data_IF_631663595218
#
_entry.id   IF_631663595218
#
_cell.length_a   1.000
_cell.length_b   1.000
_cell.length_c   1.000
_cell.angle_alpha   90.00
_cell.angle_beta   90.00
_cell.angle_gamma   90.00
#
_symmetry.space_group_name_H-M   'P 1'
#
loop_
_entity.id
_entity.type
_entity.pdbx_description
1 polymer ?
#
# COMPACT_ATOMS: atom_id res chain seq x y z
N UNK A 1 -3.14 1.52 24.53
CA UNK A 1 -2.09 2.33 23.90
C UNK A 1 -1.11 3.19 24.31
N UNK A 2 -1.18 4.30 24.97
CA UNK A 2 -0.03 4.89 25.63
C UNK A 2 0.34 4.30 26.18
N UNK A 3 0.40 3.45 27.23
CA UNK A 3 1.48 2.55 27.91
C UNK A 3 1.98 1.20 27.17
N UNK A 4 1.49 1.11 26.48
CA UNK A 4 2.31 -0.13 25.36
C UNK A 4 3.03 0.60 24.68
N UNK A 5 2.73 1.84 24.13
CA UNK A 5 4.12 2.42 23.73
C UNK A 5 4.84 3.06 24.22
N UNK A 6 5.20 3.36 25.92
CA UNK A 6 6.08 3.61 26.52
C UNK A 6 6.67 2.62 27.63
N UNK A 7 6.40 1.20 27.32
CA UNK A 7 6.68 0.25 27.99
C UNK A 7 6.84 -0.50 26.52
N UNK A 8 6.70 -0.45 25.57
CA UNK A 8 8.06 -1.10 24.27
C UNK A 8 9.16 -1.20 24.09
N UNK A 9 9.78 -2.34 23.77
CA UNK A 9 11.16 -2.48 23.44
C UNK A 9 11.23 -2.20 22.44
N UNK A 10 12.32 -1.10 22.03
CA UNK A 10 13.02 -0.31 20.98
C UNK A 10 14.29 -0.80 20.24
N UNK A 11 14.56 -0.56 18.98
CA UNK A 11 15.78 -1.20 18.14
C UNK A 11 15.80 0.17 17.71
N UNK A 12 17.13 -0.54 16.41
CA UNK A 12 17.40 0.33 15.28
C UNK A 12 16.42 -0.53 14.02
N UNK A 13 15.12 -0.25 13.68
CA UNK A 13 14.84 -0.63 12.02
C UNK A 13 15.20 -0.71 11.21
N UNK A 14 15.86 0.05 10.97
CA UNK A 14 16.83 0.46 9.53
C UNK A 14 18.18 -0.68 10.01
N UNK A 15 18.71 -1.47 10.85
CA UNK A 15 19.68 -2.48 11.60
C UNK A 15 18.52 -3.88 11.28
N UNK A 16 17.18 -3.86 11.40
CA UNK A 16 16.30 -4.94 11.73
C UNK A 16 16.51 -5.47 13.23
N UNK A 17 17.00 -4.94 14.30
CA UNK A 17 16.78 -5.27 15.68
C UNK A 17 15.55 -4.56 16.45
N UNK A 18 14.74 -4.11 15.89
CA UNK A 18 13.55 -3.09 16.51
C UNK A 18 13.03 -4.25 17.40
N UNK A 19 12.81 -4.74 18.03
CA UNK A 19 11.73 -6.40 18.73
C UNK A 19 10.13 -6.18 18.43
N UNK A 20 9.88 -4.41 18.73
CA UNK A 20 8.06 -4.73 18.25
C UNK A 20 7.94 -3.89 17.28
N UNK A 21 8.34 -3.62 16.32
CA UNK A 21 8.62 -4.00 14.75
C UNK A 21 8.15 -5.33 13.79
N UNK A 22 9.54 -5.90 14.70
CA UNK A 22 9.72 -7.01 14.11
C UNK A 22 8.20 -8.17 14.78
N UNK A 23 8.07 -8.21 16.03
CA UNK A 23 6.77 -8.72 16.09
C UNK A 23 5.55 -8.21 15.29
N UNK A 24 5.25 -6.70 15.49
CA UNK A 24 4.29 -6.29 14.58
C UNK A 24 4.10 -6.76 13.51
N UNK A 25 4.90 -6.64 12.59
CA UNK A 25 5.48 -7.42 11.06
C UNK A 25 5.23 -8.47 11.19
N UNK A 26 5.60 -9.64 11.61
CA UNK A 26 5.16 -11.09 11.99
C UNK A 26 3.79 -11.34 12.11
N UNK A 27 3.38 -10.67 12.86
CA UNK A 27 1.95 -10.93 13.65
C UNK A 27 0.89 -10.89 12.62
N UNK A 28 1.21 -9.53 11.58
CA UNK A 28 0.33 -8.91 10.70
C UNK A 28 0.69 -10.20 9.09
N UNK A 29 1.82 -10.76 8.96
CA UNK A 29 2.13 -11.35 8.04
C UNK A 29 1.31 -12.72 8.22
N UNK A 30 1.28 -13.08 9.79
CA UNK A 30 0.66 -14.45 10.04
C UNK A 30 -1.07 -14.48 9.85
N UNK A 31 -1.61 -13.12 10.38
CA UNK A 31 -3.13 -12.61 10.08
C UNK A 31 -3.89 -12.73 9.08
N UNK A 32 -2.27 -12.18 7.83
CA UNK A 32 -3.18 -12.31 6.67
C UNK A 32 -3.04 -13.16 5.46
N UNK A 33 -2.01 -14.23 5.72
CA UNK A 33 -1.34 -15.39 5.28
C UNK A 33 -0.76 -14.92 4.24
N UNK A 34 0.43 -13.97 4.58
CA UNK A 34 1.30 -13.23 3.84
C UNK A 34 2.68 -13.64 4.30
N UNK A 35 3.62 -13.88 3.29
CA UNK A 35 4.92 -14.45 3.74
C UNK A 35 6.15 -13.26 4.86
N UNK A 36 5.78 -11.73 4.34
CA UNK A 36 6.05 -10.74 5.01
C UNK A 36 5.41 -9.66 5.12
N UNK A 37 4.98 -8.81 5.82
CA UNK A 37 4.90 -7.62 6.30
C UNK A 37 6.10 -5.96 6.38
N UNK A 38 5.57 -5.26 6.01
CA UNK A 38 6.36 -4.15 6.13
C UNK A 38 5.42 -2.71 7.25
N UNK A 39 6.65 -2.19 8.08
CA UNK A 39 5.92 -1.14 8.93
C UNK A 39 5.93 0.00 8.26
N UNK A 40 4.97 0.86 8.26
CA UNK A 40 5.55 2.57 7.93
C UNK A 40 4.58 3.40 8.07
N UNK A 41 5.31 4.80 7.83
CA UNK A 41 4.53 5.65 8.64
C UNK A 41 3.00 6.36 8.53
N UNK A 42 2.72 6.14 7.18
CA UNK A 42 1.48 6.37 6.60
C UNK A 42 0.75 5.35 5.83
N UNK A 43 -0.82 5.20 5.30
CA UNK A 43 -1.04 4.44 4.49
C UNK A 43 -1.06 5.18 3.30
N UNK A 44 -0.63 5.90 2.82
CA UNK A 44 -0.47 6.86 1.90
C UNK A 44 0.96 6.16 1.06
N UNK A 45 1.93 6.18 1.90
CA UNK A 45 3.38 5.78 2.29
C UNK A 45 3.01 3.71 1.47
N UNK A 46 2.42 3.42 2.16
CA UNK A 46 1.88 1.70 1.97
C UNK A 46 1.68 1.79 0.33
N UNK A 47 0.50 2.48 0.05
CA UNK A 47 0.34 2.64 -1.23
C UNK A 47 1.40 3.13 -2.39
N UNK A 48 2.03 3.80 -2.05
CA UNK A 48 3.21 4.04 -2.61
C UNK A 48 4.36 3.26 -3.03
N UNK A 49 4.44 2.80 -1.86
CA UNK A 49 5.61 1.10 -1.73
C UNK A 49 5.25 0.60 -2.64
N UNK A 50 4.08 -0.22 -2.60
CA UNK A 50 3.25 -1.02 -3.19
C UNK A 50 2.97 -0.81 -4.39
N UNK A 51 2.77 0.25 -4.95
CA UNK A 51 2.76 0.89 -6.46
C UNK A 51 4.24 0.40 -6.88
N UNK A 52 5.06 1.26 -6.32
CA UNK A 52 6.29 0.85 -7.05
C UNK A 52 7.16 -0.47 -7.38
N UNK A 53 6.77 -1.03 -5.87
CA UNK A 53 7.11 -2.82 -5.89
C UNK A 53 6.54 -3.32 -6.96
N UNK A 54 5.31 -3.03 -8.07
CA UNK A 54 4.56 -3.88 -8.44
C UNK A 54 4.61 -3.33 -10.29
N UNK A 55 5.56 -2.51 -10.28
CA UNK A 55 4.86 -1.73 -11.57
C UNK A 55 6.78 -1.38 -11.98
N UNK A 56 6.56 -0.85 -13.13
CA UNK A 56 8.04 0.13 -13.54
C UNK A 56 6.93 1.35 -14.31
N UNK A 57 8.00 2.23 -14.42
CA UNK A 57 8.02 3.88 -15.24
C UNK A 57 7.29 3.50 -16.68
N UNK A 58 5.99 3.77 -16.78
CA UNK A 58 5.69 3.64 -18.00
C UNK A 58 4.25 2.24 -17.72
N UNK A 59 3.60 1.64 -17.04
CA UNK A 59 3.24 0.68 -16.88
C UNK A 59 1.78 1.47 -16.32
N UNK A 60 0.45 1.12 -16.25
CA UNK A 60 -0.61 1.34 -16.03
C UNK A 60 -1.12 1.08 -14.59
N UNK A 61 -1.90 1.37 -14.35
CA UNK A 61 -2.81 1.15 -12.90
C UNK A 61 -4.04 1.10 -13.28
N UNK A 62 -5.08 -0.11 -13.21
CA UNK A 62 -6.53 0.23 -12.83
C UNK A 62 -6.92 0.37 -12.11
N UNK A 63 -7.46 1.46 -11.21
CA UNK A 63 -8.23 2.13 -10.35
C UNK A 63 -9.47 2.15 -10.13
N UNK A 64 -10.62 2.06 -9.36
CA UNK A 64 -11.55 2.72 -8.98
C UNK A 64 -11.69 4.39 -9.13
N UNK A 65 -12.30 5.58 -9.69
CA UNK A 65 -12.57 6.42 -9.91
C UNK A 65 -12.42 7.42 -9.01
N UNK A 66 -12.91 6.94 -7.91
CA UNK A 66 -13.17 7.70 -6.37
C UNK A 66 -12.04 6.84 -5.63
N UNK A 67 -11.04 6.16 -5.64
CA UNK A 67 -10.16 5.51 -5.56
C UNK A 67 -8.59 6.68 -4.65
N UNK A 68 -8.36 6.01 -3.00
CA UNK A 68 -7.73 7.13 -2.59
C UNK A 68 -6.15 7.43 -2.80
N UNK A 69 -5.69 6.36 -3.93
CA UNK A 69 -4.20 6.54 -4.60
C UNK A 69 -4.66 7.83 -5.20
N UNK A 70 -6.24 7.93 -6.33
CA UNK A 70 -6.07 9.12 -7.41
C UNK A 70 -6.78 10.31 -7.08
N UNK A 71 -7.17 10.35 -5.99
CA UNK A 71 -7.99 11.50 -4.90
C UNK A 71 -7.23 12.24 -3.82
N UNK A 72 -6.36 12.05 -3.07
CA UNK A 72 -6.48 12.30 -2.04
C UNK A 72 -4.65 12.18 -1.90
N UNK A 73 -3.74 11.25 -2.39
CA UNK A 73 -2.58 10.86 -2.47
C UNK A 73 -1.94 11.78 -3.63
N UNK A 74 -2.00 12.92 -3.61
CA UNK A 74 -1.41 13.76 -4.47
C UNK A 74 -0.70 13.39 -6.13
N UNK A 75 -1.33 12.48 -6.41
CA UNK A 75 -0.86 11.75 -8.08
C UNK A 75 0.73 11.15 -7.22
N UNK A 76 0.73 10.51 -6.09
CA UNK A 76 1.73 9.87 -5.65
C UNK A 76 2.19 8.74 -6.46
N UNK A 77 1.03 7.70 -7.55
CA UNK A 77 1.56 7.21 -8.24
C UNK A 77 2.47 7.31 -9.74
N UNK A 78 1.75 8.44 -10.11
CA UNK A 78 2.56 9.37 -11.24
C UNK A 78 3.80 9.67 -10.69
N UNK A 79 3.82 10.39 -10.08
CA UNK A 79 5.53 11.52 -9.88
C UNK A 79 6.32 10.46 -9.11
N UNK A 80 6.14 9.80 -8.03
CA UNK A 80 7.01 8.48 -7.72
C UNK A 80 7.04 7.06 -8.16
N UNK A 81 6.29 7.06 -9.04
CA UNK A 81 6.60 5.53 -9.68
C UNK A 81 6.51 5.81 -11.31
N UNK A 82 6.07 6.77 -11.99
CA UNK A 82 5.80 7.10 -13.36
C UNK A 82 4.78 6.75 -14.37
N UNK A 83 3.91 5.80 -13.50
CA UNK A 83 2.80 4.89 -13.85
C UNK A 83 1.53 6.16 -14.51
N UNK A 84 0.68 5.92 -15.64
CA UNK A 84 -0.57 5.81 -15.67
C UNK A 84 -1.20 5.33 -14.85
N UNK A 85 -2.80 5.86 -14.98
CA UNK A 85 -4.00 5.47 -14.36
C UNK A 85 -5.32 5.37 -15.08
N UNK A 86 -5.84 4.06 -15.27
CA UNK A 86 -6.83 3.44 -16.02
C UNK A 86 -7.80 3.61 -15.07
N UNK A 87 -9.29 4.68 -15.40
CA UNK A 87 -9.98 4.98 -14.36
C UNK A 87 -11.49 3.98 -14.51
N UNK A 88 -11.86 3.05 -13.72
CA UNK A 88 -13.52 2.28 -13.95
C UNK A 88 -14.17 2.89 -12.55
N UNK A 89 -15.49 2.83 -12.93
CA UNK A 89 -16.58 3.01 -12.34
C UNK A 89 -16.79 2.11 -11.05
N UNK A 90 -17.26 2.27 -10.10
CA UNK A 90 -17.54 1.50 -8.67
C UNK A 90 -18.49 1.67 -8.22
N UNK A 91 -19.33 0.81 -8.11
CA UNK A 91 -20.59 0.86 -6.98
C UNK A 91 -20.27 0.50 -5.79
N UNK A 92 -19.65 1.49 -4.71
CA UNK A 92 -20.09 1.25 -3.49
C UNK A 92 -18.14 0.62 -3.54
N UNK A 93 -17.53 1.11 -4.31
CA UNK A 93 -16.00 0.60 -4.12
C UNK A 93 -15.59 -0.81 -4.51
N UNK A 94 -16.61 -0.98 -4.82
CA UNK A 94 -16.44 -2.41 -5.76
C UNK A 94 -16.18 -2.12 -7.40
N UNK A 95 -14.91 -2.86 -8.09
CA UNK A 95 -15.24 -2.22 -9.53
C UNK A 95 -15.59 -3.69 -10.02
N UNK A 96 -16.50 -3.42 -11.16
CA UNK A 96 -16.96 -4.97 -12.07
C UNK A 96 -16.06 -5.52 -12.88
N UNK A 97 -16.04 -6.47 -13.04
CA UNK A 97 -14.48 -7.70 -13.54
C UNK A 97 -15.06 -6.92 -15.27
N UNK A 98 -16.04 -6.86 -15.87
CA UNK A 98 -15.93 -6.17 -17.01
C UNK A 98 -15.37 -5.06 -17.26
N UNK A 99 -15.47 -4.33 -16.40
CA UNK A 99 -14.67 -2.65 -16.35
C UNK A 99 -13.49 -2.89 -16.35
N UNK A 100 -12.88 -3.66 -15.88
CA UNK A 100 -11.80 -3.61 -15.41
C UNK A 100 -11.02 -4.40 -16.29
N UNK A 101 -11.68 -5.58 -16.79
CA UNK A 101 -11.29 -5.82 -18.09
C UNK A 101 -10.79 -5.52 -19.48
N UNK A 102 -12.08 -4.66 -19.62
CA UNK A 102 -11.74 -3.18 -20.66
C UNK A 102 -10.73 -2.52 -20.52
N UNK A 103 -10.28 -1.61 -19.60
CA UNK A 103 -9.27 -0.73 -19.02
C UNK A 103 -8.04 -1.39 -19.43
N UNK A 104 -7.52 -2.77 -19.24
CA UNK A 104 -6.63 -3.43 -20.17
C UNK A 104 -6.24 -3.43 -21.49
N UNK A 105 -4.77 -2.97 -22.20
CA UNK A 105 -4.67 -2.73 -22.99
C UNK A 105 -3.50 -3.42 -23.52
#
# INVERSE_FOLDING_TARGET
MRRAMAEADVGDDVLGDDPTVIELQNRLASLTGKDAALFVPSGTMSNAISIRAQTNPGDEIVAERHSHIYIYEGGGYAALSGCSIALVPGTRGIMRPEDVKSAIR
#
